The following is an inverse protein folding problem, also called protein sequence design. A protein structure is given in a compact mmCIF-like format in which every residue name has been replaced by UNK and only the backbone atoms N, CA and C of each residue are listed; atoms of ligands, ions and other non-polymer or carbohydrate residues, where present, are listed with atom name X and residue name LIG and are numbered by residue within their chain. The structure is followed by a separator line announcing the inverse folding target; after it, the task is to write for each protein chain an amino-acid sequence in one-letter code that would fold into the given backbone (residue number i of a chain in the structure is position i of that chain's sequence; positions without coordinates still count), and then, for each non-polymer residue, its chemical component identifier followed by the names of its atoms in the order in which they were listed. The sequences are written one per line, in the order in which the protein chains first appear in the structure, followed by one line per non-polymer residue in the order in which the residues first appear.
data_IF_883119346911
#
_entry.id   IF_883119346911
#
_cell.length_a   1.000
_cell.length_b   1.000
_cell.length_c   1.000
_cell.angle_alpha   90.00
_cell.angle_beta   90.00
_cell.angle_gamma   90.00
#
_symmetry.space_group_name_H-M   'P 1'
#
loop_
_entity.id
_entity.type
_entity.pdbx_description
1 polymer ?
#
# COMPACT_ATOMS: atom_id res chain seq x y z
N UNK A 1 26.40 2.26 0.66
CA UNK A 1 26.15 3.31 -1.06
C UNK A 1 25.00 3.20 -1.29
N UNK A 2 24.70 3.84 -2.05
CA UNK A 2 23.50 4.51 -2.33
C UNK A 2 23.30 3.41 -4.06
N UNK A 3 22.43 2.74 -4.42
CA UNK A 3 22.04 2.71 -5.40
C UNK A 3 21.37 3.73 -6.51
N UNK A 4 22.26 4.08 -7.64
CA UNK A 4 21.82 4.80 -8.33
C UNK A 4 21.21 4.13 -9.74
N UNK A 5 19.96 4.58 -9.64
CA UNK A 5 18.75 3.93 -10.65
C UNK A 5 18.92 4.99 -11.84
N UNK A 6 19.19 4.85 -13.25
CA UNK A 6 18.85 5.37 -14.41
C UNK A 6 17.69 5.68 -14.86
N UNK A 7 16.99 6.56 -14.12
CA UNK A 7 15.41 6.34 -13.12
C UNK A 7 14.76 7.50 -14.90
N UNK A 8 15.33 8.74 -15.51
CA UNK A 8 15.34 9.04 -17.38
C UNK A 8 15.25 8.16 -18.12
N UNK A 9 15.83 6.93 -18.41
CA UNK A 9 15.92 6.82 -19.45
C UNK A 9 15.04 5.00 -19.80
N UNK A 10 14.46 4.93 -17.84
CA UNK A 10 13.70 4.09 -18.07
C UNK A 10 11.71 4.76 -18.41
N UNK A 11 11.28 3.30 -18.89
CA UNK A 11 9.93 3.73 -19.98
C UNK A 11 8.96 3.28 -18.72
N UNK A 12 7.75 3.95 -18.21
CA UNK A 12 7.06 3.70 -16.94
C UNK A 12 6.76 2.35 -16.84
N UNK A 13 7.15 1.47 -17.70
CA UNK A 13 6.70 -0.23 -17.53
C UNK A 13 7.64 -0.59 -16.88
N UNK A 14 9.45 -0.12 -17.36
CA UNK A 14 10.46 -0.52 -16.34
C UNK A 14 10.59 0.07 -15.38
N UNK A 15 10.00 1.33 -14.45
CA UNK A 15 10.12 1.44 -13.40
C UNK A 15 9.10 0.96 -12.48
N UNK A 16 7.93 0.83 -12.89
CA UNK A 16 6.89 -0.53 -12.47
C UNK A 16 7.34 -1.98 -11.77
N UNK A 17 8.39 -2.63 -13.27
CA UNK A 17 8.88 -3.93 -12.68
C UNK A 17 9.85 -3.84 -11.85
N UNK A 18 10.74 -2.86 -11.59
CA UNK A 18 11.83 -2.12 -10.96
C UNK A 18 10.76 -2.26 -9.65
N UNK A 19 9.73 -1.20 -8.99
CA UNK A 19 9.18 -1.47 -8.34
C UNK A 19 8.69 -2.85 -7.55
N UNK A 20 8.43 -3.54 -8.45
CA UNK A 20 7.60 -4.97 -8.06
C UNK A 20 8.59 -5.72 -7.93
N UNK A 21 10.12 -6.06 -7.75
CA UNK A 21 11.17 -6.25 -7.82
C UNK A 21 11.85 -6.01 -6.82
N UNK A 22 11.92 -4.60 -6.14
CA UNK A 22 12.18 -4.44 -5.05
C UNK A 22 11.54 -4.35 -4.00
N UNK A 23 10.15 -4.26 -4.25
CA UNK A 23 8.87 -5.16 -3.43
C UNK A 23 8.99 -6.33 -2.84
N UNK A 24 9.12 -6.89 -4.05
CA UNK A 24 9.23 -8.59 -3.70
C UNK A 24 10.11 -8.96 -2.72
N UNK A 25 11.73 -8.38 -3.04
CA UNK A 25 12.76 -8.51 -2.48
C UNK A 25 12.34 -8.26 -0.36
N UNK A 26 11.99 -7.07 -0.78
CA UNK A 26 11.96 -5.90 0.45
C UNK A 26 10.78 -7.05 1.47
N UNK A 27 9.70 -7.69 0.70
CA UNK A 27 8.66 -8.33 1.52
C UNK A 27 8.83 -9.63 2.24
N UNK A 28 10.79 -10.57 1.69
CA UNK A 28 11.32 -11.39 2.38
C UNK A 28 11.45 -11.05 3.29
N UNK A 29 11.87 -9.81 4.10
CA UNK A 29 12.66 -9.47 5.13
C UNK A 29 11.73 -8.81 5.84
N UNK A 30 10.30 -8.66 5.95
CA UNK A 30 9.74 -8.04 6.32
C UNK A 30 9.68 -7.54 7.70
N UNK A 31 9.77 -8.79 8.37
CA UNK A 31 10.05 -8.54 9.98
C UNK A 31 10.59 -8.00 10.75
N UNK A 32 12.31 -7.55 9.61
CA UNK A 32 13.10 -6.33 10.03
C UNK A 32 13.17 -5.30 9.46
N UNK A 33 11.79 -4.67 8.91
CA UNK A 33 11.54 -3.47 8.62
C UNK A 33 10.43 -2.90 9.73
N UNK A 34 11.05 -2.28 10.47
CA UNK A 34 9.80 -1.37 11.37
C UNK A 34 8.86 -0.77 10.48
N UNK A 35 8.00 -0.89 10.96
CA UNK A 35 6.88 0.11 10.57
C UNK A 35 7.36 1.60 11.03
N UNK A 36 6.73 2.54 10.55
CA UNK A 36 6.57 3.71 10.75
C UNK A 36 5.65 4.45 12.04
N UNK A 37 6.60 5.21 13.29
CA UNK A 37 5.79 5.09 14.54
C UNK A 37 4.22 5.58 14.01
N UNK A 38 4.20 6.39 12.73
CA UNK A 38 2.76 6.89 13.11
C UNK A 38 1.22 5.92 12.21
N UNK A 39 2.42 4.68 11.96
CA UNK A 39 1.26 3.56 11.22
C UNK A 39 0.46 3.18 12.70
N UNK A 40 1.06 2.80 13.93
CA UNK A 40 -0.10 2.65 15.10
C UNK A 40 -1.36 3.62 15.44
N UNK A 41 -0.92 4.69 15.07
CA UNK A 41 -2.19 6.06 15.34
C UNK A 41 -3.03 5.89 14.58
N UNK A 42 -2.52 5.48 13.21
CA UNK A 42 -3.71 5.06 11.95
C UNK A 42 -4.21 4.41 12.47
N UNK A 43 -3.86 3.14 12.86
CA UNK A 43 -4.47 1.84 12.88
C UNK A 43 -5.77 1.86 14.29
N UNK A 44 -5.12 2.46 15.56
CA UNK A 44 -6.05 2.99 16.55
C UNK A 44 -7.27 3.59 15.67
N UNK A 45 -6.95 4.76 15.40
CA UNK A 45 -7.94 5.22 15.11
C UNK A 45 -8.57 4.57 13.46
N UNK A 46 -8.79 4.28 12.55
CA UNK A 46 -8.94 3.24 12.20
C UNK A 46 -10.18 2.10 13.27
N UNK A 47 -9.42 1.66 13.85
CA UNK A 47 -10.01 0.75 14.74
C UNK A 47 -11.64 0.77 15.84
N UNK A 48 -11.03 2.64 15.92
CA UNK A 48 -12.18 3.12 17.14
C UNK A 48 -12.84 3.49 16.18
N UNK A 49 -13.01 3.87 14.81
CA UNK A 49 -14.28 4.00 13.97
C UNK A 49 -14.66 2.82 13.56
N UNK A 50 -14.30 1.84 13.85
CA UNK A 50 -15.16 0.67 13.23
C UNK A 50 -15.92 0.02 14.68
N UNK A 51 -15.39 0.41 16.04
CA UNK A 51 -15.82 0.21 17.14
C UNK A 51 -16.66 1.52 17.31
N UNK A 52 -16.91 2.38 17.50
CA UNK A 52 -18.33 3.24 17.83
C UNK A 52 -18.99 3.76 16.04
N UNK A 53 -19.09 2.52 15.01
CA UNK A 53 -19.69 2.26 14.26
C UNK A 53 -20.16 3.12 13.02
N UNK A 54 -18.86 4.31 13.09
CA UNK A 54 -18.67 4.71 11.59
C UNK A 54 -17.60 4.93 10.45
N UNK A 55 -17.23 3.22 10.62
CA UNK A 55 -16.76 2.83 9.32
C UNK A 55 -17.14 1.11 9.76
N UNK A 56 -17.24 0.10 8.56
CA UNK A 56 -17.73 -0.75 8.54
C UNK A 56 -16.36 -1.99 7.29
N UNK A 57 -16.28 -2.86 7.53
CA UNK A 57 -15.65 -4.02 6.78
C UNK A 57 -16.36 -4.32 5.63
N UNK A 58 -15.80 -4.16 4.68
CA UNK A 58 -17.00 -4.51 3.06
C UNK A 58 -16.24 -5.95 2.27
N UNK A 59 -16.65 -6.44 1.52
CA UNK A 59 -16.77 -7.13 0.96
C UNK A 59 -15.33 -6.98 -0.43
N UNK A 60 -14.33 -7.59 -0.76
CA UNK A 60 -13.45 -6.99 -1.82
C UNK A 60 -13.88 -6.98 -3.25
N UNK A 61 -15.03 -7.70 -3.43
CA UNK A 61 -15.69 -7.72 -4.58
C UNK A 61 -17.07 -6.74 -4.54
N UNK A 62 -17.60 -6.32 -3.44
CA UNK A 62 -18.08 -4.96 -3.39
C UNK A 62 -17.59 -3.78 -3.61
N UNK A 63 -16.73 -3.43 -2.48
CA UNK A 63 -16.07 -2.52 -2.75
C UNK A 63 -15.56 -2.12 -4.39
N UNK A 64 -14.76 -3.16 -5.10
CA UNK A 64 -14.59 -2.75 -6.12
C UNK A 64 -15.81 -1.88 -6.77
N UNK A 65 -16.31 -3.36 -6.70
CA UNK A 65 -18.17 -2.43 -7.71
C UNK A 65 -18.30 -0.75 -7.21
N UNK A 66 -18.34 -0.64 -5.91
CA UNK A 66 -19.15 0.21 -5.65
C UNK A 66 -18.00 2.02 -6.22
N UNK A 67 -16.24 1.54 -5.96
CA UNK A 67 -15.38 2.33 -6.74
C UNK A 67 -16.00 2.49 -8.12
N UNK A 68 -16.13 1.57 -8.99
CA UNK A 68 -16.23 1.31 -10.63
C UNK A 68 -17.17 2.48 -10.68
N UNK A 69 -18.56 2.46 -10.26
CA UNK A 69 -19.64 3.02 -10.06
C UNK A 69 -19.60 4.48 -10.11
N UNK A 70 -18.32 4.72 -8.96
CA UNK A 70 -18.99 6.31 -8.46
C UNK A 70 -17.51 6.70 -9.54
N UNK A 71 -16.92 6.79 -10.16
CA UNK A 71 -15.88 6.70 -11.08
C UNK A 71 -16.23 6.64 -12.38
N UNK A 72 -17.63 6.04 -13.20
CA UNK A 72 -17.89 6.41 -14.10
C UNK A 72 -18.16 8.05 -14.49
#
# INVERSE_FOLDING_TARGET
MVTTLPLSQMTTSDKLAALEELWDDLSRVSENIPAPSWHDDVLQAREKRIQDGASSFTEWTEAKRMIRDRVK
#
